data_IF_331149519062
#
_entry.id   IF_331149519062
#
_cell.length_a   1.000
_cell.length_b   1.000
_cell.length_c   1.000
_cell.angle_alpha   90.00
_cell.angle_beta   90.00
_cell.angle_gamma   90.00
#
_symmetry.space_group_name_H-M   'P 1'
#
loop_
_entity.id
_entity.type
_entity.pdbx_description
1 polymer ?
#
# COMPACT_ATOMS: atom_id res chain seq x y z
N UNK A 1 -12.82 21.33 -13.30
CA UNK A 1 -13.04 20.28 -14.24
C UNK A 1 -14.75 20.08 -14.21
N UNK A 2 -15.44 20.13 -13.39
CA UNK A 2 -16.75 19.73 -13.37
C UNK A 2 -17.54 20.95 -14.52
N UNK A 3 -17.42 21.98 -13.83
CA UNK A 3 -18.18 22.82 -14.36
C UNK A 3 -18.19 23.09 -16.37
N UNK A 4 -16.53 23.48 -16.17
CA UNK A 4 -16.30 23.33 -18.08
C UNK A 4 -16.92 22.15 -18.65
N UNK A 5 -17.07 20.88 -18.00
CA UNK A 5 -17.37 19.72 -19.16
C UNK A 5 -19.43 20.36 -18.59
N UNK A 6 -19.83 21.05 -17.70
CA UNK A 6 -21.07 20.86 -17.86
C UNK A 6 -21.59 22.09 -19.06
N UNK A 7 -20.67 23.15 -19.55
CA UNK A 7 -20.69 23.88 -20.65
C UNK A 7 -20.32 23.50 -21.99
N UNK A 8 -19.74 22.50 -22.46
CA UNK A 8 -19.23 21.70 -23.27
C UNK A 8 -20.36 21.03 -23.80
N UNK A 9 -21.08 20.39 -22.51
CA UNK A 9 -22.00 19.07 -22.77
C UNK A 9 -23.70 19.82 -22.85
N UNK A 10 -23.93 21.20 -22.42
CA UNK A 10 -25.48 21.37 -21.99
C UNK A 10 -26.05 21.90 -23.55
N UNK A 11 -27.35 21.63 -23.60
CA UNK A 11 -28.38 21.93 -24.74
C UNK A 11 -29.47 22.86 -23.97
N UNK A 12 -28.95 23.82 -24.57
CA UNK A 12 -30.01 25.09 -23.97
C UNK A 12 -31.46 24.74 -25.15
N UNK A 13 -31.71 23.97 -25.98
CA UNK A 13 -32.88 23.54 -26.77
C UNK A 13 -33.90 22.57 -25.59
N UNK A 14 -32.76 21.93 -24.55
CA UNK A 14 -33.59 20.54 -23.87
C UNK A 14 -34.62 21.28 -22.70
N UNK A 15 -35.10 22.42 -22.81
CA UNK A 15 -36.17 22.83 -21.51
C UNK A 15 -35.19 22.90 -19.93
N UNK A 16 -34.37 22.53 -19.63
CA UNK A 16 -33.80 22.52 -18.66
C UNK A 16 -32.54 23.70 -18.35
N UNK A 17 -33.02 24.72 -17.06
CA UNK A 17 -31.76 25.62 -17.01
C UNK A 17 -30.67 25.11 -16.78
N UNK A 18 -29.18 25.75 -16.83
CA UNK A 18 -27.96 25.35 -17.19
C UNK A 18 -27.42 24.87 -15.57
N UNK A 19 -27.95 25.82 -14.97
CA UNK A 19 -27.73 25.62 -13.08
C UNK A 19 -27.96 24.00 -12.49
N UNK A 20 -29.23 23.54 -13.16
CA UNK A 20 -29.77 22.06 -12.58
C UNK A 20 -29.16 21.29 -13.42
N UNK A 21 -28.38 21.37 -14.47
CA UNK A 21 -27.26 20.68 -15.33
C UNK A 21 -25.80 20.75 -14.92
N UNK A 22 -25.50 21.44 -14.21
CA UNK A 22 -24.36 21.85 -13.98
C UNK A 22 -23.79 20.84 -12.70
N UNK A 23 -24.87 21.33 -11.75
CA UNK A 23 -24.92 20.67 -10.29
C UNK A 23 -24.15 19.65 -10.54
N UNK A 24 -25.07 18.75 -11.52
CA UNK A 24 -24.69 17.34 -11.48
C UNK A 24 -23.59 16.65 -12.07
N UNK A 25 -22.85 17.72 -12.90
CA UNK A 25 -21.40 17.50 -13.14
C UNK A 25 -20.57 17.67 -12.23
N UNK A 26 -20.75 18.66 -11.43
CA UNK A 26 -19.74 19.21 -10.16
C UNK A 26 -20.12 17.94 -8.96
N UNK A 27 -21.14 17.76 -8.96
CA UNK A 27 -21.21 17.00 -7.85
C UNK A 27 -20.44 15.16 -8.10
N UNK A 28 -20.72 15.15 -9.35
CA UNK A 28 -19.67 13.93 -9.98
C UNK A 28 -18.89 14.27 -10.26
N UNK A 29 -17.58 15.19 -10.06
CA UNK A 29 -16.15 15.61 -10.22
C UNK A 29 -15.48 15.57 -9.10
N UNK A 30 -16.43 16.13 -8.03
CA UNK A 30 -16.21 16.15 -6.72
C UNK A 30 -16.02 15.04 -5.89
N UNK A 31 -16.84 14.41 -6.38
CA UNK A 31 -17.06 12.96 -5.66
C UNK A 31 -15.95 11.96 -5.97
N UNK A 32 -15.66 11.75 -7.58
CA UNK A 32 -14.53 11.29 -8.18
C UNK A 32 -12.92 12.00 -8.10
N UNK A 33 -13.11 12.85 -7.26
CA UNK A 33 -11.82 13.56 -6.69
C UNK A 33 -11.65 13.40 -5.26
N UNK A 34 -12.76 13.16 -4.44
CA UNK A 34 -12.93 12.46 -3.08
C UNK A 34 -12.18 11.13 -3.17
N UNK A 35 -12.82 10.14 -3.99
CA UNK A 35 -12.08 8.89 -4.02
C UNK A 35 -11.02 8.70 -5.13
N UNK A 36 -10.45 9.86 -5.60
CA UNK A 36 -8.85 9.55 -6.02
C UNK A 36 -7.71 9.80 -4.80
N UNK A 37 -8.37 10.88 -4.10
CA UNK A 37 -7.16 11.76 -3.67
C UNK A 37 -7.39 11.64 -2.08
N UNK A 38 -8.68 11.09 -1.43
CA UNK A 38 -9.31 11.32 -0.18
C UNK A 38 -7.84 10.57 0.78
N UNK A 39 -7.23 9.09 -0.25
CA UNK A 39 -6.47 8.17 0.90
C UNK A 39 -5.47 8.52 0.35
N UNK A 40 -4.01 8.20 1.47
CA UNK A 40 -2.88 7.61 0.68
C UNK A 40 -2.31 6.83 0.02
N UNK A 41 -3.19 5.75 0.19
CA UNK A 41 -3.35 4.61 -0.64
C UNK A 41 -4.58 4.35 -1.27
N UNK A 42 -4.54 4.81 -2.65
CA UNK A 42 -5.98 4.67 -3.25
C UNK A 42 -6.96 3.35 -3.48
N UNK A 43 -8.31 3.77 -2.86
CA UNK A 43 -9.17 2.63 -2.61
C UNK A 43 -10.06 2.69 -4.33
N UNK A 44 -10.57 1.38 -4.58
CA UNK A 44 -11.51 1.13 -6.03
C UNK A 44 -12.72 1.91 -5.21
N UNK A 45 -13.64 2.31 -6.04
CA UNK A 45 -14.87 2.70 -6.11
C UNK A 45 -16.14 1.68 -5.61
N UNK A 46 -15.67 0.46 -5.75
CA UNK A 46 -16.64 -0.45 -5.16
C UNK A 46 -16.55 -0.77 -4.26
N UNK A 47 -15.29 -0.82 -3.33
CA UNK A 47 -14.56 -1.05 -2.45
C UNK A 47 -14.95 0.41 -1.49
N UNK A 48 -15.42 1.31 -1.83
CA UNK A 48 -15.27 2.90 -1.06
C UNK A 48 -17.11 2.76 -0.83
N UNK A 49 -17.61 2.21 -1.89
CA UNK A 49 -19.26 2.21 -1.80
C UNK A 49 -19.77 1.46 -0.99
N UNK A 50 -18.45 -0.01 -0.75
CA UNK A 50 -19.16 -1.21 0.57
C UNK A 50 -19.07 -0.84 1.49
N UNK A 51 -17.91 0.60 1.58
CA UNK A 51 -17.41 0.85 3.33
C UNK A 51 -18.47 1.40 3.48
N UNK A 52 -19.13 2.51 2.74
CA UNK A 52 -20.35 3.60 3.28
C UNK A 52 -21.61 2.59 3.72
N UNK A 53 -21.95 1.31 2.97
CA UNK A 53 -23.10 0.87 3.25
C UNK A 53 -22.67 0.27 4.53
N UNK A 54 -21.55 -0.34 5.23
CA UNK A 54 -20.46 -1.10 6.32
C UNK A 54 -21.12 0.21 7.25
N UNK A 55 -20.24 1.42 7.02
CA UNK A 55 -20.54 2.73 7.93
C UNK A 55 -22.03 2.89 8.24
N UNK A 56 -22.77 3.15 7.61
CA UNK A 56 -24.05 3.25 7.74
C UNK A 56 -25.07 2.42 8.19
N UNK A 57 -24.86 0.93 7.96
CA UNK A 57 -25.12 -0.68 8.81
C UNK A 57 -25.00 -0.01 10.36
N UNK A 58 -23.21 0.21 10.51
CA UNK A 58 -23.41 0.47 11.52
C UNK A 58 -23.91 1.59 12.58
N UNK A 59 -23.90 2.63 11.89
CA UNK A 59 -24.52 3.66 12.54
C UNK A 59 -26.09 3.51 12.88
N UNK A 60 -27.05 2.98 11.94
CA UNK A 60 -28.00 2.55 12.29
C UNK A 60 -28.15 0.97 13.71
N UNK A 61 -27.45 0.52 13.50
CA UNK A 61 -27.24 -0.45 14.35
C UNK A 61 -27.36 -0.03 16.01
N UNK A 62 -26.45 1.52 16.04
CA UNK A 62 -26.28 1.78 17.35
C UNK A 62 -27.12 2.70 17.27
N UNK A 63 -28.25 3.30 16.59
CA UNK A 63 -29.47 4.10 16.82
C UNK A 63 -30.37 3.36 17.31
N UNK A 64 -30.48 1.89 16.89
CA UNK A 64 -31.32 0.94 17.08
C UNK A 64 -31.27 0.10 18.88
N UNK A 65 -30.26 1.03 19.48
CA UNK A 65 -29.60 0.56 21.08
C UNK A 65 -28.57 -0.89 20.79
N UNK A 66 -28.29 -0.93 19.41
CA UNK A 66 -26.66 -1.58 20.04
C UNK A 66 -25.42 -1.00 19.99
N UNK A 67 -25.41 -0.51 21.17
CA UNK A 67 -24.25 -0.04 21.19
C UNK A 67 -22.44 -0.43 21.26
N UNK A 68 -22.75 -1.67 20.83
CA UNK A 68 -21.53 -2.38 19.91
C UNK A 68 -21.80 -3.38 18.95
N UNK A 69 -21.97 -2.94 17.64
CA UNK A 69 -22.65 -4.35 16.52
C UNK A 69 -21.65 -4.91 16.50
N UNK A 70 -22.12 -6.23 16.66
CA UNK A 70 -21.10 -8.11 16.08
C UNK A 70 -20.67 -7.63 14.59
N UNK A 71 -19.49 -8.03 14.43
CA UNK A 71 -19.18 -8.30 12.97
C UNK A 71 -20.33 -8.80 12.10
N UNK A 72 -20.83 -9.97 12.68
CA UNK A 72 -22.23 -11.03 12.21
C UNK A 72 -23.06 -10.12 12.02
N UNK A 73 -23.61 -9.53 12.67
CA UNK A 73 -24.98 -8.78 12.37
C UNK A 73 -24.90 -7.45 11.61
N UNK A 74 -23.58 -6.40 11.67
CA UNK A 74 -23.35 -5.91 10.14
C UNK A 74 -22.96 -6.32 9.31
N UNK A 75 -22.35 -7.93 9.01
CA UNK A 75 -22.39 -8.06 7.59
C UNK A 75 -24.07 -8.88 7.09
N UNK A 76 -24.53 -9.48 7.84
CA UNK A 76 -26.00 -9.63 7.28
C UNK A 76 -26.95 -8.60 7.41
N UNK A 77 -27.01 -7.55 7.96
CA UNK A 77 -27.50 -6.45 7.45
C UNK A 77 -27.40 -5.64 6.13
N UNK A 78 -25.60 -6.16 5.90
CA UNK A 78 -25.02 -5.09 4.62
C UNK A 78 -25.50 -6.80 3.18
N UNK A 79 -25.47 -7.82 3.31
CA UNK A 79 -26.00 -9.01 2.60
C UNK A 79 -24.43 -9.07 2.28
N UNK A 80 -23.69 -9.55 3.12
CA UNK A 80 -21.96 -10.24 2.92
C UNK A 80 -21.33 -11.55 3.55
N UNK A 81 -20.92 -11.91 3.83
CA UNK A 81 -19.70 -12.57 4.58
C UNK A 81 -18.98 -11.68 5.45
N UNK A 82 -18.81 -12.43 6.59
CA UNK A 82 -18.13 -11.82 7.30
C UNK A 82 -17.07 -12.02 7.25
N UNK A 83 -15.88 -13.18 6.16
CA UNK A 83 -14.91 -13.06 5.76
C UNK A 83 -14.86 -11.82 5.14
N UNK A 84 -15.91 -11.39 4.19
CA UNK A 84 -15.13 -10.42 3.42
C UNK A 84 -15.40 -9.02 3.74
N UNK A 85 -16.45 -8.82 5.06
CA UNK A 85 -16.17 -7.53 5.69
C UNK A 85 -14.96 -7.14 6.14
N UNK A 86 -13.94 -8.70 7.05
CA UNK A 86 -12.61 -8.29 7.24
C UNK A 86 -11.78 -8.45 6.84
N UNK A 87 -11.60 -9.12 5.67
CA UNK A 87 -11.24 -8.28 3.96
C UNK A 87 -11.35 -6.59 4.09
N UNK A 88 -12.51 -6.30 3.36
CA UNK A 88 -12.84 -4.88 3.29
C UNK A 88 -12.16 -4.23 4.88
N UNK A 89 -12.05 -4.52 6.04
CA UNK A 89 -11.60 -3.89 7.15
C UNK A 89 -9.81 -3.82 7.05
N UNK A 90 -9.25 -4.93 6.43
CA UNK A 90 -7.98 -4.79 5.99
C UNK A 90 -7.52 -4.00 5.14
N UNK A 91 -8.62 -4.08 4.04
CA UNK A 91 -7.82 -2.82 2.69
C UNK A 91 -8.12 -1.38 3.03
N UNK A 92 -9.42 -1.63 4.07
CA UNK A 92 -9.90 0.27 4.75
C UNK A 92 -8.67 0.91 5.50
N UNK A 93 -8.03 -0.15 6.17
CA UNK A 93 -6.83 0.54 7.23
C UNK A 93 -6.37 2.20 6.51
N UNK A 94 -6.36 2.81 7.65
CA UNK A 94 -5.44 4.69 7.19
C UNK A 94 -4.52 4.10 7.92
N UNK A 95 -3.39 4.40 6.85
CA UNK A 95 -1.86 4.23 6.83
C UNK A 95 -1.59 5.09 8.61
N UNK A 96 -0.77 4.64 9.07
CA UNK A 96 -0.35 5.38 10.24
C UNK A 96 0.80 6.56 9.96
N UNK A 97 1.04 7.58 10.81
CA UNK A 97 2.37 8.28 10.23
C UNK A 97 3.33 7.97 11.07
N UNK A 98 4.70 7.51 10.40
CA UNK A 98 6.13 7.02 10.92
C UNK A 98 6.49 8.00 11.93
N UNK A 99 6.07 9.41 12.16
CA UNK A 99 6.98 10.44 12.82
C UNK A 99 5.56 10.12 14.22
N UNK A 100 4.95 9.52 14.37
CA UNK A 100 3.89 9.62 15.56
C UNK A 100 4.73 9.09 16.45
N UNK A 101 4.67 9.28 17.44
CA UNK A 101 5.33 8.80 18.76
C UNK A 101 4.65 7.92 19.86
N UNK A 102 5.12 6.54 20.02
CA UNK A 102 5.07 5.13 20.58
C UNK A 102 4.22 5.32 21.90
N UNK A 103 4.39 6.28 22.75
CA UNK A 103 4.26 6.71 23.86
C UNK A 103 4.07 8.04 24.40
N UNK A 104 3.01 8.70 24.83
CA UNK A 104 3.04 9.91 25.93
C UNK A 104 3.91 10.17 26.89
N UNK A 105 5.10 10.31 26.26
CA UNK A 105 6.27 11.34 27.40
C UNK A 105 7.29 10.75 26.97
N UNK A 106 7.65 10.53 26.06
CA UNK A 106 9.10 9.77 25.19
C UNK A 106 8.84 10.68 23.94
N UNK A 107 9.62 11.10 23.09
CA UNK A 107 10.35 11.43 21.83
C UNK A 107 10.58 10.08 20.67
N UNK A 108 10.34 9.15 21.39
CA UNK A 108 10.83 7.62 20.82
C UNK A 108 9.20 7.72 19.61
N UNK A 109 9.84 7.93 18.01
CA UNK A 109 8.90 7.73 16.74
C UNK A 109 8.84 6.29 16.62
N UNK A 110 7.90 5.96 15.57
CA UNK A 110 7.21 4.36 14.90
C UNK A 110 8.69 4.57 13.74
N UNK A 111 9.29 5.43 13.45
CA UNK A 111 10.55 5.10 12.35
C UNK A 111 11.81 4.53 13.14
N UNK A 112 11.67 5.04 14.63
CA UNK A 112 12.83 4.51 15.39
C UNK A 112 13.11 3.36 16.02
N UNK A 113 11.72 2.66 15.61
CA UNK A 113 11.44 1.38 16.49
C UNK A 113 11.59 0.37 15.39
N UNK A 114 10.70 0.79 13.63
CA UNK A 114 10.80 -0.23 13.05
C UNK A 114 11.85 -0.44 11.92
N UNK A 115 12.44 -1.71 12.05
CA UNK A 115 13.90 -2.40 11.49
C UNK A 115 13.28 -2.44 10.65
N UNK A 116 14.61 -2.08 9.68
CA UNK A 116 14.55 -2.47 8.38
C UNK A 116 14.86 -3.82 7.61
N UNK A 117 13.90 -4.34 6.84
CA UNK A 117 14.09 -5.72 6.09
C UNK A 117 15.27 -5.77 5.17
N UNK A 118 15.62 -4.81 4.36
CA UNK A 118 16.30 -4.95 3.41
C UNK A 118 18.04 -5.02 3.92
N UNK A 119 18.47 -4.26 4.89
CA UNK A 119 19.66 -4.78 5.42
C UNK A 119 20.28 -6.20 6.04
N UNK A 120 20.57 -6.82 5.24
CA UNK A 120 21.04 -8.21 6.37
C UNK A 120 22.06 -7.79 7.65
N UNK A 121 21.32 -8.56 8.43
CA UNK A 121 22.21 -8.36 9.69
C UNK A 121 23.73 -8.60 9.26
N UNK A 122 24.47 -8.45 9.93
CA UNK A 122 26.17 -8.05 9.85
C UNK A 122 26.48 -9.21 9.91
N UNK A 123 26.06 -10.12 10.98
CA UNK A 123 26.72 -11.46 11.17
C UNK A 123 26.68 -12.51 9.64
N UNK A 124 25.04 -12.52 9.14
CA UNK A 124 24.77 -13.00 7.92
C UNK A 124 25.57 -12.55 6.73
N UNK A 125 25.78 -11.51 6.47
CA UNK A 125 26.57 -10.90 5.45
C UNK A 125 27.69 -11.26 5.58
N UNK A 126 28.20 -11.38 6.46
CA UNK A 126 30.19 -11.70 6.64
C UNK A 126 30.03 -13.25 6.52
N UNK A 127 29.11 -13.99 7.22
CA UNK A 127 28.94 -15.42 7.17
C UNK A 127 29.00 -15.33 5.32
N UNK A 128 27.81 -15.03 4.67
CA UNK A 128 28.47 -15.42 3.22
C UNK A 128 29.41 -14.64 2.36
N UNK A 129 29.88 -13.31 2.95
CA UNK A 129 31.05 -13.22 2.53
C UNK A 129 32.49 -13.89 2.61
N UNK A 130 32.84 -14.82 3.67
CA UNK A 130 33.55 -15.92 4.04
C UNK A 130 33.37 -17.22 2.87
N UNK A 131 31.95 -17.58 2.94
CA UNK A 131 31.56 -18.71 2.16
C UNK A 131 31.76 -17.76 0.53
N UNK A 132 31.83 -17.41 -0.10
CA UNK A 132 31.92 -16.58 -1.43
C UNK A 132 33.52 -16.26 -1.64
N UNK A 133 34.55 -16.38 -0.37
CA UNK A 133 36.24 -15.97 0.01
C UNK A 133 36.52 -17.28 -0.42
N UNK A 134 35.63 -18.40 0.40
CA UNK A 134 36.49 -20.02 -0.07
C UNK A 134 36.18 -20.62 -1.16
N UNK A 135 35.55 -20.17 -1.60
CA UNK A 135 34.82 -20.40 -3.28
C UNK A 135 35.65 -20.03 -4.09
N UNK A 136 36.72 -18.86 -4.00
CA UNK A 136 37.83 -18.23 -5.21
C UNK A 136 38.91 -18.86 -4.20
N UNK A 137 39.81 -19.71 -4.66
CA UNK A 137 40.84 -19.79 -4.17
C UNK A 137 41.85 -18.85 -4.76
N UNK A 138 43.01 -18.54 -3.65
CA UNK A 138 44.00 -17.81 -3.80
C UNK A 138 44.84 -17.61 -5.56
N UNK A 139 44.55 -16.91 -6.71
CA UNK A 139 45.75 -17.06 -8.01
C UNK A 139 46.87 -17.12 -7.89
N UNK A 140 47.44 -16.87 -6.82
CA UNK A 140 48.68 -16.62 -6.09
C UNK A 140 49.96 -18.42 -6.01
N UNK A 141 49.37 -19.24 -6.61
CA UNK A 141 49.84 -20.52 -5.98
C UNK A 141 50.06 -21.60 -7.32
N UNK A 142 49.89 -21.58 -8.72
CA UNK A 142 50.11 -21.91 -9.53
C UNK A 142 51.53 -22.10 -9.62
N UNK A 143 52.17 -23.38 -9.46
CA UNK A 143 53.75 -23.42 -9.83
C UNK A 143 54.01 -23.20 -10.88
N UNK A 144 54.86 -22.80 -11.19
CA UNK A 144 55.58 -22.42 -12.59
C UNK A 144 55.44 -23.54 -13.24
N UNK A 145 55.07 -23.49 -14.53
CA UNK A 145 55.47 -25.35 -15.18
C UNK A 145 56.54 -25.68 -15.47
N UNK A 146 57.47 -26.74 -15.11
CA UNK A 146 58.68 -26.90 -15.38
C UNK A 146 59.21 -27.20 -17.09
N UNK A 147 59.48 -25.89 -17.68
CA UNK A 147 60.08 -26.15 -19.36
C UNK A 147 61.66 -26.39 -19.25
N UNK A 148 61.27 -27.68 -19.68
CA UNK A 148 62.08 -27.95 -20.74
C UNK A 148 63.49 -27.17 -21.39
N UNK A 149 64.56 -27.66 -20.50
CA UNK A 149 65.92 -27.05 -20.72
C UNK A 149 66.72 -28.02 -20.22
N UNK A 150 66.76 -29.74 -20.10
CA UNK A 150 67.75 -30.17 -19.82
C UNK A 150 68.16 -30.83 -21.31
N UNK A 151 68.03 -30.26 -22.46
CA UNK A 151 68.98 -31.08 -24.28
C UNK A 151 69.58 -29.48 -24.90
N UNK A 152 70.46 -29.71 -24.31
CA UNK A 152 71.45 -28.91 -24.50
C UNK A 152 72.74 -28.35 -23.64
N UNK A 153 73.79 -29.48 -23.82
CA UNK A 153 75.27 -29.89 -23.56
C UNK A 153 75.80 -30.90 -24.25
N UNK A 154 75.97 -30.95 -25.66
CA UNK A 154 76.69 -31.83 -26.46
C UNK A 154 78.02 -30.68 -26.65
N UNK A 155 79.34 -30.87 -26.13
CA UNK A 155 80.70 -31.26 -26.03
C UNK A 155 81.46 -31.90 -25.02
#
# INVERSE_FOLDING_TARGET
MGLMKSVEKFKPQGGCRFATYAYWWIRKTTRKAIFQLSRTVRLPENVYTLLGKVMEAKKLSIQEGNQRPTKEEIARRVGITVEKLDKLFFTARIPLSMQQTVWSGQDITFQEITADAAIEIPDVSVAKQLEAACVQPPQHSKPKREDDNQAKIWY
#
